data_IF_842234664192
#
_entry.id   IF_842234664192
#
_cell.length_a   1.000
_cell.length_b   1.000
_cell.length_c   1.000
_cell.angle_alpha   90.00
_cell.angle_beta   90.00
_cell.angle_gamma   90.00
#
_symmetry.space_group_name_H-M   'P 1'
#
loop_
_entity.id
_entity.type
_entity.pdbx_description
1 polymer ?
#
# COMPACT_ATOMS: atom_id res chain seq x y z
N UNK A 1 99.71 -24.64 -34.50
CA UNK A 1 98.85 -24.25 -33.21
C UNK A 1 99.36 -23.27 -32.09
N UNK A 2 99.18 -22.48 -31.24
CA UNK A 2 100.08 -21.85 -30.67
C UNK A 2 99.70 -21.94 -28.76
N UNK A 3 100.31 -23.32 -28.36
CA UNK A 3 100.79 -23.43 -27.23
C UNK A 3 100.00 -22.41 -26.05
N UNK A 4 99.91 -21.38 -26.23
CA UNK A 4 99.20 -19.66 -25.57
C UNK A 4 97.74 -19.92 -25.84
N UNK A 5 97.36 -19.86 -27.14
CA UNK A 5 96.05 -19.74 -27.70
C UNK A 5 95.41 -21.23 -26.90
N UNK A 6 95.90 -22.47 -26.95
CA UNK A 6 95.03 -23.55 -26.11
C UNK A 6 94.93 -23.30 -25.08
N UNK A 7 96.00 -23.24 -24.36
CA UNK A 7 95.89 -22.64 -22.83
C UNK A 7 94.73 -21.31 -22.55
N UNK A 8 94.95 -20.61 -23.24
CA UNK A 8 93.99 -19.49 -22.85
C UNK A 8 92.11 -19.88 -23.38
N UNK A 9 92.23 -20.59 -23.97
CA UNK A 9 91.03 -21.03 -24.04
C UNK A 9 90.26 -22.49 -23.59
N UNK A 10 91.37 -23.01 -22.89
CA UNK A 10 90.93 -24.12 -21.84
C UNK A 10 90.57 -22.96 -20.78
N UNK A 11 91.43 -21.97 -20.37
CA UNK A 11 91.41 -21.11 -18.90
C UNK A 11 89.64 -20.92 -19.15
N UNK A 12 89.44 -19.82 -20.42
CA UNK A 12 88.00 -19.21 -20.52
C UNK A 12 87.03 -20.61 -20.69
N UNK A 13 87.57 -21.89 -21.03
CA UNK A 13 86.52 -22.73 -21.01
C UNK A 13 86.01 -23.26 -19.25
N UNK A 14 87.37 -23.35 -18.13
CA UNK A 14 86.89 -23.67 -16.66
C UNK A 14 86.19 -22.46 -16.09
N UNK A 15 86.65 -20.89 -17.04
CA UNK A 15 86.18 -19.91 -15.93
C UNK A 15 84.10 -19.71 -16.04
N UNK A 16 83.91 -20.52 -17.59
CA UNK A 16 82.50 -20.02 -18.05
C UNK A 16 82.23 -21.75 -17.07
N UNK A 17 82.94 -22.65 -17.15
CA UNK A 17 82.01 -23.63 -16.22
C UNK A 17 81.96 -23.62 -15.33
N UNK A 18 82.79 -22.84 -14.32
CA UNK A 18 82.62 -22.03 -12.66
C UNK A 18 81.92 -21.34 -12.59
N UNK A 19 81.50 -19.99 -13.89
CA UNK A 19 80.13 -19.64 -13.55
C UNK A 19 78.90 -20.44 -14.00
N UNK A 20 78.75 -20.99 -14.85
CA UNK A 20 77.49 -21.31 -14.73
C UNK A 20 77.11 -22.53 -13.84
N UNK A 21 78.16 -23.10 -12.73
CA UNK A 21 77.94 -24.08 -11.93
C UNK A 21 77.64 -23.19 -10.60
N UNK A 22 78.36 -21.95 -10.55
CA UNK A 22 77.48 -21.02 -9.62
C UNK A 22 76.45 -20.51 -10.25
N UNK A 23 76.06 -20.26 -11.22
CA UNK A 23 74.25 -19.27 -11.37
C UNK A 23 73.18 -20.72 -11.03
N UNK A 24 73.79 -22.05 -11.80
CA UNK A 24 73.15 -23.50 -11.29
C UNK A 24 72.89 -23.22 -10.03
N UNK A 25 73.77 -23.42 -8.96
CA UNK A 25 74.05 -23.25 -7.41
C UNK A 25 72.50 -22.12 -6.73
N UNK A 26 72.89 -20.83 -7.64
CA UNK A 26 72.52 -19.91 -6.61
C UNK A 26 71.03 -19.78 -7.70
N UNK A 27 70.27 -20.40 -8.63
CA UNK A 27 69.03 -20.61 -9.16
C UNK A 27 68.80 -21.90 -8.50
N UNK A 28 69.35 -23.06 -9.04
CA UNK A 28 68.61 -23.74 -8.15
C UNK A 28 68.69 -24.44 -6.70
N UNK A 29 68.90 -23.73 -5.84
CA UNK A 29 68.36 -23.70 -4.45
C UNK A 29 67.19 -22.11 -3.82
N UNK A 30 66.99 -21.78 -4.49
CA UNK A 30 65.76 -21.24 -4.03
C UNK A 30 64.50 -22.40 -4.53
N UNK A 31 64.34 -22.84 -3.33
CA UNK A 31 62.96 -23.92 -3.53
C UNK A 31 62.27 -23.08 -3.93
N UNK A 32 61.00 -23.15 -5.26
CA UNK A 32 59.82 -22.51 -5.34
C UNK A 32 59.30 -22.39 -3.77
N UNK A 33 58.86 -21.37 -3.52
CA UNK A 33 58.10 -21.39 -2.30
C UNK A 33 56.77 -22.09 -2.77
N UNK A 34 56.88 -23.01 -2.33
CA UNK A 34 55.63 -23.89 -1.82
C UNK A 34 54.44 -23.02 -1.58
N UNK A 35 53.84 -22.93 -2.65
CA UNK A 35 52.11 -21.69 -2.04
C UNK A 35 51.60 -22.75 -0.98
N UNK A 36 51.72 -22.47 0.35
CA UNK A 36 51.00 -22.90 0.78
C UNK A 36 49.50 -23.09 0.59
N UNK A 37 48.91 -23.86 0.15
CA UNK A 37 47.23 -23.39 -0.55
C UNK A 37 46.99 -22.89 0.83
N UNK A 38 46.36 -21.66 0.66
CA UNK A 38 45.79 -21.01 1.53
C UNK A 38 44.58 -22.34 1.50
N UNK A 39 44.49 -22.99 2.97
CA UNK A 39 43.41 -23.75 3.19
C UNK A 39 42.58 -23.03 3.13
N UNK A 40 41.58 -23.59 1.76
CA UNK A 40 40.09 -22.34 1.89
C UNK A 40 39.48 -22.84 3.52
N UNK A 41 38.55 -21.79 4.09
CA UNK A 41 38.24 -21.92 5.30
C UNK A 41 37.24 -22.70 4.91
N UNK A 42 37.67 -24.52 5.84
CA UNK A 42 36.42 -25.56 5.72
C UNK A 42 35.16 -24.83 6.42
N UNK A 43 34.01 -25.00 5.51
CA UNK A 43 33.14 -24.75 6.40
C UNK A 43 33.00 -25.17 7.17
N UNK A 44 32.51 -24.01 8.71
CA UNK A 44 32.65 -24.27 10.29
C UNK A 44 31.40 -25.26 9.71
N UNK A 45 31.27 -26.65 10.12
CA UNK A 45 29.92 -27.34 10.39
C UNK A 45 29.69 -27.23 11.71
N UNK A 46 28.54 -25.78 11.57
CA UNK A 46 27.82 -25.85 12.94
C UNK A 46 26.99 -27.00 13.42
N UNK A 47 27.32 -27.58 14.45
CA UNK A 47 26.62 -28.78 15.18
C UNK A 47 25.79 -28.11 16.05
N UNK A 48 24.05 -28.35 15.84
CA UNK A 48 22.69 -27.36 16.59
C UNK A 48 21.87 -27.55 15.55
N UNK A 49 21.12 -27.55 16.35
CA UNK A 49 19.39 -27.52 15.81
C UNK A 49 18.98 -26.53 14.47
N UNK A 50 18.58 -26.86 13.92
CA UNK A 50 17.74 -25.60 12.59
C UNK A 50 16.29 -25.00 13.49
N UNK A 51 17.31 -23.68 13.36
CA UNK A 51 16.15 -22.52 13.80
C UNK A 51 15.93 -21.69 12.37
N UNK A 52 14.39 -21.19 12.74
CA UNK A 52 14.26 -19.96 11.73
C UNK A 52 14.77 -19.04 11.30
N UNK A 53 15.51 -18.20 10.96
CA UNK A 53 16.18 -17.16 10.05
C UNK A 53 15.54 -16.28 9.00
N UNK A 54 15.67 -14.67 9.41
CA UNK A 54 15.26 -13.88 8.38
C UNK A 54 15.91 -13.64 7.35
N UNK A 55 15.07 -13.97 5.97
CA UNK A 55 15.68 -14.08 5.05
C UNK A 55 16.47 -12.66 4.30
N UNK A 56 15.66 -11.56 4.69
CA UNK A 56 15.51 -10.30 4.32
C UNK A 56 14.92 -9.30 5.43
N UNK A 57 15.11 -8.51 5.92
CA UNK A 57 14.87 -7.28 6.58
C UNK A 57 13.06 -7.21 6.83
N UNK A 58 12.92 -7.28 8.17
CA UNK A 58 11.08 -7.33 8.14
C UNK A 58 11.04 -6.14 9.25
N UNK A 59 10.47 -4.78 8.91
CA UNK A 59 9.74 -3.74 9.38
C UNK A 59 8.97 -4.13 10.52
N UNK A 60 8.25 -3.53 11.53
CA UNK A 60 7.29 -3.70 12.12
C UNK A 60 5.93 -3.31 11.27
N UNK A 61 5.03 -4.29 11.07
CA UNK A 61 3.97 -4.37 10.56
C UNK A 61 3.97 -5.16 9.20
N UNK A 62 5.10 -5.53 9.01
CA UNK A 62 5.23 -6.68 7.87
C UNK A 62 4.69 -7.79 8.73
N UNK A 63 3.46 -8.64 6.99
CA UNK A 63 2.63 -9.81 7.62
C UNK A 63 3.71 -10.82 6.45
N UNK A 64 4.22 -12.03 7.69
CA UNK A 64 5.19 -12.89 7.14
C UNK A 64 4.09 -14.14 6.00
N UNK A 65 5.24 -13.74 4.99
CA UNK A 65 5.40 -15.12 4.29
C UNK A 65 6.34 -16.48 4.33
N UNK A 66 6.01 -17.45 3.84
CA UNK A 66 6.81 -18.53 3.94
C UNK A 66 8.24 -18.62 3.31
N UNK A 67 8.22 -17.04 2.14
CA UNK A 67 9.96 -16.78 1.69
C UNK A 67 10.54 -15.74 2.51
N UNK A 68 9.51 -14.99 3.58
CA UNK A 68 10.31 -14.65 4.11
C UNK A 68 11.44 -14.72 5.61
N UNK A 69 11.30 -16.21 5.71
CA UNK A 69 12.38 -17.23 6.56
C UNK A 69 13.21 -17.94 5.70
N UNK A 70 13.96 -18.77 6.57
CA UNK A 70 14.22 -19.89 6.11
C UNK A 70 15.19 -20.41 7.41
N UNK A 71 15.43 -22.05 7.28
CA UNK A 71 15.65 -22.76 8.30
C UNK A 71 17.42 -22.19 8.33
N UNK A 72 18.21 -22.79 9.46
CA UNK A 72 19.23 -22.29 9.48
C UNK A 72 20.13 -23.51 10.94
N UNK A 73 21.03 -24.02 10.39
CA UNK A 73 21.88 -24.22 11.65
C UNK A 73 22.38 -23.48 12.67
N UNK A 74 22.20 -23.79 13.78
CA UNK A 74 22.34 -22.74 15.06
C UNK A 74 23.39 -23.19 16.22
N UNK A 75 24.51 -22.53 16.84
CA UNK A 75 25.21 -23.37 17.75
C UNK A 75 24.59 -23.30 19.31
N UNK A 76 24.65 -24.71 19.93
CA UNK A 76 24.08 -25.29 20.80
C UNK A 76 24.08 -24.24 22.07
N UNK A 77 24.83 -23.32 22.05
CA UNK A 77 25.43 -22.74 23.64
C UNK A 77 24.78 -21.69 23.33
N UNK A 78 23.96 -21.13 21.90
CA UNK A 78 23.40 -19.72 21.73
C UNK A 78 21.71 -20.13 21.61
N UNK A 79 21.65 -21.21 22.02
CA UNK A 79 20.29 -21.70 21.60
C UNK A 79 19.44 -21.25 22.88
N UNK A 80 17.74 -20.41 22.67
CA UNK A 80 16.75 -20.36 23.55
C UNK A 80 15.62 -20.98 23.27
N UNK A 81 15.07 -20.81 24.01
CA UNK A 81 13.96 -21.64 24.32
C UNK A 81 12.58 -20.57 23.60
N UNK A 82 13.32 -19.13 22.93
CA UNK A 82 11.81 -18.69 22.40
C UNK A 82 12.08 -18.44 20.42
N UNK A 83 13.52 -19.77 20.46
CA UNK A 83 13.31 -19.62 18.61
C UNK A 83 12.13 -20.56 17.81
N UNK A 84 12.31 -20.82 17.08
CA UNK A 84 11.61 -21.32 16.09
C UNK A 84 12.31 -22.67 15.68
N UNK A 85 12.38 -23.32 16.28
CA UNK A 85 12.75 -25.20 15.93
C UNK A 85 12.27 -25.69 15.10
N UNK A 86 13.76 -26.32 14.04
CA UNK A 86 12.99 -27.57 13.26
C UNK A 86 12.05 -28.31 13.38
N UNK A 87 10.95 -28.88 13.09
CA UNK A 87 10.55 -30.31 13.87
C UNK A 87 9.67 -29.90 15.27
N UNK A 88 9.46 -28.72 15.80
CA UNK A 88 8.64 -28.42 16.49
C UNK A 88 7.52 -27.22 16.04
N UNK A 89 8.20 -26.31 15.84
CA UNK A 89 7.20 -25.38 14.83
C UNK A 89 7.51 -25.38 13.01
N UNK A 90 5.68 -25.67 13.26
CA UNK A 90 5.22 -25.89 12.19
C UNK A 90 5.12 -24.00 10.90
N UNK A 91 6.44 -24.10 9.76
CA UNK A 91 6.38 -22.91 9.29
C UNK A 91 4.82 -22.47 8.64
N UNK A 92 4.43 -23.10 8.03
CA UNK A 92 2.90 -23.03 7.84
C UNK A 92 1.91 -22.04 8.64
N UNK A 93 2.30 -22.55 9.97
CA UNK A 93 1.55 -21.76 11.34
C UNK A 93 1.62 -20.47 11.24
N UNK A 94 3.60 -19.99 10.66
CA UNK A 94 3.65 -18.15 10.49
C UNK A 94 3.42 -17.62 10.02
N UNK A 95 2.49 -17.98 9.02
CA UNK A 95 1.59 -17.49 7.82
C UNK A 95 0.55 -16.52 8.21
N UNK A 96 0.96 -15.47 7.53
CA UNK A 96 0.02 -14.77 7.98
C UNK A 96 0.22 -13.97 10.10
N UNK A 97 1.20 -13.94 10.47
CA UNK A 97 1.53 -13.60 11.39
C UNK A 97 2.57 -12.39 11.30
N UNK A 98 1.90 -11.50 12.10
CA UNK A 98 2.81 -9.57 11.54
C UNK A 98 4.06 -9.16 12.57
N UNK A 99 4.95 -8.90 12.26
CA UNK A 99 6.14 -8.28 13.07
C UNK A 99 5.60 -7.49 14.09
N UNK A 100 6.18 -7.79 15.47
CA UNK A 100 5.69 -6.77 16.33
C UNK A 100 7.71 -6.18 16.30
N UNK A 101 8.01 -6.51 16.29
CA UNK A 101 9.62 -5.80 16.05
C UNK A 101 10.32 -6.07 15.44
N UNK A 102 10.78 -5.01 14.90
CA UNK A 102 11.91 -5.00 13.34
C UNK A 102 12.89 -5.91 13.64
N UNK A 103 13.15 -7.35 12.43
CA UNK A 103 14.16 -8.28 12.68
C UNK A 103 15.09 -7.54 11.27
N UNK A 104 16.04 -8.20 11.42
CA UNK A 104 17.49 -7.77 10.85
C UNK A 104 17.24 -8.90 9.80
N UNK A 105 17.65 -8.72 8.25
CA UNK A 105 18.31 -10.37 7.63
C UNK A 105 19.67 -11.09 8.26
N UNK A 106 19.17 -12.33 8.62
CA UNK A 106 19.90 -12.66 9.02
C UNK A 106 19.96 -13.09 10.80
N UNK A 107 18.93 -12.77 11.09
CA UNK A 107 18.15 -12.71 13.02
C UNK A 107 17.25 -13.88 12.74
N UNK A 108 17.57 -14.32 14.09
CA UNK A 108 16.84 -15.38 14.39
C UNK A 108 15.23 -15.18 14.60
N UNK A 109 14.53 -15.80 14.22
CA UNK A 109 12.89 -15.48 14.54
C UNK A 109 12.57 -15.99 15.70
N UNK A 110 12.39 -15.04 16.72
CA UNK A 110 11.62 -15.27 18.56
C UNK A 110 10.36 -15.18 18.26
N UNK A 111 9.59 -16.06 19.23
CA UNK A 111 8.19 -16.02 19.51
C UNK A 111 7.26 -14.93 20.01
N UNK A 112 8.34 -13.76 20.65
CA UNK A 112 7.80 -12.69 21.22
C UNK A 112 8.05 -11.42 20.00
N UNK A 113 8.52 -11.66 18.98
CA UNK A 113 8.37 -10.92 17.62
C UNK A 113 7.59 -11.10 16.68
N UNK A 114 6.47 -12.07 16.64
CA UNK A 114 5.71 -12.21 15.98
C UNK A 114 4.57 -12.32 16.54
N UNK A 115 3.52 -12.01 15.92
CA UNK A 115 1.51 -11.80 16.47
C UNK A 115 1.11 -12.19 15.89
N UNK A 116 0.28 -13.49 16.31
CA UNK A 116 -0.99 -14.11 15.08
C UNK A 116 -2.20 -13.43 15.17
N UNK A 117 -2.76 -13.84 14.11
CA UNK A 117 -3.86 -13.43 13.61
C UNK A 117 -4.67 -14.00 15.40
N UNK A 118 -5.72 -12.89 16.28
CA UNK A 118 -6.28 -13.20 16.73
C UNK A 118 -5.73 -12.73 17.86
N UNK A 119 -4.60 -12.72 18.15
CA UNK A 119 -3.54 -12.20 19.44
C UNK A 119 -3.79 -11.13 19.69
N UNK A 120 -4.10 -10.26 21.54
CA UNK A 120 -3.68 -9.44 21.48
C UNK A 120 -2.76 -8.40 21.37
N UNK A 121 -3.23 -7.49 20.30
CA UNK A 121 -2.59 -5.88 19.83
C UNK A 121 -1.78 -7.12 18.24
N UNK A 122 -2.78 -7.54 17.70
CA UNK A 122 -2.35 -7.98 16.05
C UNK A 122 -2.74 -6.99 15.55
N UNK A 123 -4.25 -6.42 15.36
CA UNK A 123 -4.66 -5.03 14.74
C UNK A 123 -3.52 -4.39 14.47
N UNK A 124 -3.49 -3.68 16.16
CA UNK A 124 -2.03 -2.85 15.87
C UNK A 124 -0.86 -2.63 15.54
N UNK A 125 -0.48 -4.40 15.67
CA UNK A 125 0.79 -4.49 14.58
C UNK A 125 0.86 -4.59 13.07
N UNK A 126 -0.28 -5.14 12.78
CA UNK A 126 -0.59 -4.58 11.16
C UNK A 126 -0.87 -3.29 10.92
N UNK A 127 -1.35 -2.58 11.42
CA UNK A 127 -1.17 -1.09 11.06
C UNK A 127 -0.13 -0.40 10.97
N UNK A 128 0.62 -0.04 9.66
CA UNK A 128 1.26 0.92 8.80
C UNK A 128 1.57 2.11 10.03
N UNK A 129 2.55 2.80 9.94
CA UNK A 129 3.12 3.87 10.91
C UNK A 129 1.83 5.03 10.10
N UNK A 130 1.45 5.80 11.40
CA UNK A 130 0.26 7.07 10.85
C UNK A 130 -1.19 6.35 10.95
N UNK A 131 -1.29 5.02 10.21
CA UNK A 131 -2.86 4.52 10.17
C UNK A 131 -3.45 4.18 11.50
N UNK A 132 -4.61 3.71 11.25
CA UNK A 132 -5.69 3.65 12.24
C UNK A 132 -6.73 2.23 11.79
N UNK A 133 -7.10 2.06 12.71
CA UNK A 133 -8.17 0.73 12.63
C UNK A 133 -9.75 1.34 12.62
N UNK A 134 -10.29 1.33 11.80
CA UNK A 134 -11.91 2.26 11.67
C UNK A 134 -13.10 0.92 11.14
N UNK A 135 -13.54 0.83 12.11
CA UNK A 135 -14.79 -0.31 11.94
C UNK A 135 -15.67 0.27 11.33
N UNK A 136 -16.42 -0.42 10.16
CA UNK A 136 -17.62 -0.25 9.68
C UNK A 136 -18.64 -1.21 9.78
N UNK A 137 -20.01 -0.69 9.60
CA UNK A 137 -20.99 -1.61 9.56
C UNK A 137 -21.89 -1.79 8.58
N UNK A 138 -21.66 -3.08 8.18
CA UNK A 138 -22.15 -3.84 6.53
C UNK A 138 -23.20 -4.74 6.98
N UNK A 139 -24.06 -4.79 5.70
CA UNK A 139 -25.39 -5.89 5.70
C UNK A 139 -24.50 -6.69 5.05
N UNK A 140 -25.25 -7.94 4.93
CA UNK A 140 -24.75 -9.02 3.54
C UNK A 140 -24.90 -8.42 2.39
N UNK A 141 -25.25 -7.83 1.73
CA UNK A 141 -25.77 -6.92 0.37
C UNK A 141 -24.72 -6.36 0.52
N UNK A 142 -24.16 -5.06 1.13
CA UNK A 142 -23.16 -4.28 1.32
C UNK A 142 -22.16 -3.99 1.42
N UNK A 143 -21.77 -5.37 2.00
CA UNK A 143 -20.62 -6.32 2.28
C UNK A 143 -20.02 -7.44 1.48
N UNK A 144 -20.58 -7.08 -0.38
CA UNK A 144 -20.08 -8.14 -1.29
C UNK A 144 -20.60 -9.42 -0.65
N UNK A 145 -21.23 -9.55 -0.34
CA UNK A 145 -22.41 -11.24 0.38
C UNK A 145 -21.47 -12.18 1.24
N UNK A 146 -20.36 -11.42 1.59
CA UNK A 146 -19.17 -12.00 2.50
C UNK A 146 -18.13 -12.74 2.00
N UNK A 147 -17.95 -12.17 0.16
CA UNK A 147 -16.35 -12.19 -0.52
C UNK A 147 -15.34 -11.35 -0.31
N UNK A 148 -15.37 -10.38 0.93
CA UNK A 148 -14.62 -9.68 1.41
C UNK A 148 -13.85 -10.71 2.41
N UNK A 149 -12.21 -10.67 2.55
CA UNK A 149 -11.61 -11.51 3.39
C UNK A 149 -10.43 -10.22 4.05
N UNK A 150 -9.64 -10.70 5.17
CA UNK A 150 -8.75 -9.77 5.46
C UNK A 150 -7.95 -9.97 4.52
N UNK A 151 -6.84 -8.21 3.95
CA UNK A 151 -5.93 -8.42 3.28
C UNK A 151 -6.40 -7.97 1.96
N UNK A 152 -8.11 -7.75 1.36
CA UNK A 152 -8.23 -7.48 0.65
C UNK A 152 -8.33 -5.78 0.28
N UNK A 153 -8.30 -5.49 -0.77
CA UNK A 153 -8.55 -3.78 -0.91
C UNK A 153 -10.39 -3.65 -1.63
N UNK A 154 -10.76 -2.47 -1.04
CA UNK A 154 -11.73 -2.01 -0.71
C UNK A 154 -12.10 -0.05 -0.91
N UNK A 155 -13.40 -0.22 -1.83
CA UNK A 155 -13.86 1.25 -2.15
C UNK A 155 -14.79 1.52 -1.23
N UNK A 156 -15.24 2.89 -0.71
CA UNK A 156 -16.32 2.62 0.71
C UNK A 156 -17.24 3.82 -0.07
N UNK A 157 -18.53 3.34 -0.56
CA UNK A 157 -19.21 4.38 -1.28
C UNK A 157 -20.53 4.26 -0.40
N UNK A 158 -21.07 5.94 -0.19
CA UNK A 158 -21.74 6.62 0.66
C UNK A 158 -23.03 6.90 -0.10
N UNK A 159 -24.49 5.93 0.43
CA UNK A 159 -25.63 6.14 -0.56
C UNK A 159 -26.62 7.25 0.54
N UNK A 160 -26.98 8.51 0.53
CA UNK A 160 -27.43 9.00 0.82
C UNK A 160 -28.93 9.92 0.28
N UNK A 161 -29.84 10.59 0.78
CA UNK A 161 -31.02 11.40 0.57
C UNK A 161 -30.55 12.34 1.18
N UNK A 162 -30.63 13.60 0.11
CA UNK A 162 -30.13 14.97 0.49
C UNK A 162 -31.70 15.66 0.19
N UNK A 163 -31.83 16.27 1.55
CA UNK A 163 -32.90 17.03 1.77
C UNK A 163 -33.18 18.46 1.18
N UNK A 164 -33.55 18.69 0.13
CA UNK A 164 -33.41 20.47 -0.37
C UNK A 164 -34.86 21.47 0.48
N UNK A 165 -34.08 22.85 0.60
CA UNK A 165 -34.86 23.48 1.62
C UNK A 165 -36.25 23.78 0.87
N UNK A 166 -36.60 23.10 -0.52
CA UNK A 166 -37.81 23.19 -1.26
C UNK A 166 -38.97 22.18 -0.95
N UNK A 167 -40.27 21.76 -1.83
CA UNK A 167 -40.92 21.07 -1.65
C UNK A 167 -40.67 19.88 -2.73
N UNK A 168 -41.37 18.77 -2.29
CA UNK A 168 -40.96 17.30 -3.13
C UNK A 168 -39.61 16.67 -2.21
N UNK A 169 -39.68 15.23 -3.16
CA UNK A 169 -38.54 14.07 -2.35
C UNK A 169 -37.25 14.65 -2.61
N UNK A 170 -36.37 14.16 -0.92
CA UNK A 170 -34.74 14.39 -1.42
C UNK A 170 -34.60 13.92 -2.49
N UNK A 171 -33.12 14.20 -2.84
CA UNK A 171 -32.38 13.81 -3.82
C UNK A 171 -31.19 12.65 -3.26
N UNK A 172 -31.58 11.48 -4.06
CA UNK A 172 -31.00 10.35 -4.09
C UNK A 172 -29.53 10.59 -4.53
N UNK A 173 -28.59 10.23 -3.65
CA UNK A 173 -27.18 10.11 -4.36
C UNK A 173 -26.41 9.27 -3.56
N UNK A 174 -25.65 8.43 -4.21
CA UNK A 174 -24.42 7.63 -4.06
C UNK A 174 -23.02 8.28 -4.52
N UNK A 175 -22.34 8.19 -3.48
CA UNK A 175 -20.65 8.80 -3.99
C UNK A 175 -19.46 7.78 -3.40
N UNK A 176 -18.42 7.68 -3.70
CA UNK A 176 -17.52 6.86 -3.47
C UNK A 176 -16.42 7.82 -2.85
N UNK A 177 -16.87 8.01 -1.62
CA UNK A 177 -16.13 9.04 -0.44
C UNK A 177 -14.70 8.59 -0.34
N UNK A 178 -14.38 7.02 -0.30
CA UNK A 178 -12.98 6.81 -0.20
C UNK A 178 -12.68 5.14 -1.15
N UNK A 179 -11.36 5.16 -1.34
CA UNK A 179 -10.81 4.40 -2.27
C UNK A 179 -9.79 3.70 -1.72
N UNK A 180 -9.55 2.69 -2.47
CA UNK A 180 -8.41 1.92 -2.16
C UNK A 180 -7.78 1.56 -0.64
N UNK A 181 -8.72 1.05 0.72
CA UNK A 181 -8.82 0.59 1.85
C UNK A 181 -8.92 -0.39 1.90
N UNK A 182 -7.16 -0.90 3.09
CA UNK A 182 -7.31 -2.26 3.11
C UNK A 182 -8.01 -2.56 4.49
N UNK A 183 -8.44 -4.16 3.75
CA UNK A 183 -9.55 -4.96 4.92
C UNK A 183 -8.35 -5.32 5.86
N UNK A 184 -8.42 -5.23 7.82
CA UNK A 184 -7.74 -5.75 8.60
C UNK A 184 -8.38 -6.95 9.05
N UNK A 185 -9.67 -6.94 9.03
CA UNK A 185 -10.56 -8.37 9.74
C UNK A 185 -12.18 -8.07 9.35
N UNK A 186 -12.84 -8.82 9.19
CA UNK A 186 -14.29 -9.35 8.89
C UNK A 186 -14.86 -9.49 10.31
N UNK A 187 -16.05 -9.13 11.04
CA UNK A 187 -16.22 -9.33 12.31
C UNK A 187 -14.60 -9.20 13.67
N UNK A 188 -14.72 -10.58 13.63
CA UNK A 188 -13.28 -10.70 15.03
C UNK A 188 -12.31 -11.40 14.10
N UNK A 189 -12.88 -11.73 12.88
CA UNK A 189 -11.89 -12.90 12.17
C UNK A 189 -10.85 -11.74 11.35
N UNK A 190 -9.03 -11.91 11.38
CA UNK A 190 -8.03 -11.48 10.71
C UNK A 190 -7.45 -11.99 9.95
N UNK A 191 -7.57 -13.49 9.77
CA UNK A 191 -7.18 -14.52 8.71
C UNK A 191 -8.21 -15.06 7.97
N UNK A 192 -8.35 -15.59 6.98
CA UNK A 192 -9.30 -16.47 5.74
C UNK A 192 -9.62 -17.97 6.74
N UNK A 193 -10.57 -18.16 6.92
CA UNK A 193 -10.61 -19.65 7.39
C UNK A 193 -10.68 -21.03 6.60
N UNK A 194 -10.03 -21.78 6.59
CA UNK A 194 -10.07 -22.69 5.34
C UNK A 194 -10.70 -23.99 5.82
N UNK A 195 -11.39 -24.72 4.84
CA UNK A 195 -12.15 -25.87 5.46
C UNK A 195 -10.99 -27.11 5.64
N UNK A 196 -11.25 -28.44 5.63
CA UNK A 196 -10.71 -29.08 5.32
C UNK A 196 -10.04 -29.77 4.59
N UNK A 197 -10.28 -28.99 3.42
CA UNK A 197 -9.83 -29.28 2.09
C UNK A 197 -9.32 -28.24 1.36
N UNK A 198 -8.62 -27.39 2.35
CA UNK A 198 -7.73 -26.06 1.95
C UNK A 198 -8.35 -25.51 1.24
N UNK A 199 -9.44 -24.89 1.29
CA UNK A 199 -10.31 -24.26 0.41
C UNK A 199 -10.72 -23.19 1.52
N UNK A 200 -10.73 -21.49 1.19
CA UNK A 200 -11.18 -20.02 2.11
C UNK A 200 -13.03 -20.13 2.00
N UNK A 201 -13.12 -20.58 3.25
CA UNK A 201 -15.11 -20.49 3.64
C UNK A 201 -15.13 -19.23 3.53
N UNK A 202 -16.51 -19.29 2.84
CA UNK A 202 -16.94 -17.88 2.62
C UNK A 202 -17.94 -17.80 3.94
N UNK A 203 -18.46 -16.76 4.32
CA UNK A 203 -18.63 -16.80 6.21
C UNK A 203 -19.21 -15.30 6.02
N UNK A 204 -20.73 -14.75 6.34
CA UNK A 204 -20.65 -13.64 6.36
C UNK A 204 -20.59 -12.97 7.58
N UNK A 205 -20.44 -11.59 7.40
CA UNK A 205 -20.00 -10.57 8.53
C UNK A 205 -20.54 -9.43 8.53
N UNK A 206 -20.81 -8.46 9.39
CA UNK A 206 -21.56 -7.60 10.42
C UNK A 206 -21.17 -6.30 10.28
N UNK A 207 -19.83 -6.39 10.28
CA UNK A 207 -18.41 -5.64 10.67
C UNK A 207 -17.23 -5.73 9.48
N UNK A 208 -16.59 -4.84 9.24
CA UNK A 208 -14.90 -4.59 8.49
C UNK A 208 -14.54 -3.47 9.46
N UNK A 209 -13.29 -3.77 9.84
CA UNK A 209 -12.47 -3.17 10.31
C UNK A 209 -11.28 -2.94 9.05
N UNK A 210 -11.07 -1.05 8.84
CA UNK A 210 -10.73 -1.38 7.72
C UNK A 210 -9.15 -0.29 8.06
N UNK A 211 -8.17 -0.14 7.41
CA UNK A 211 -6.97 0.40 7.24
C UNK A 211 -7.10 2.01 6.49
N UNK A 212 -7.29 3.29 7.60
CA UNK A 212 -7.51 4.47 7.41
C UNK A 212 -6.11 5.06 7.83
N UNK A 213 -6.40 6.51 6.80
CA UNK A 213 -5.33 7.68 7.86
C UNK A 213 -6.25 8.31 8.50
N UNK A 214 -5.80 9.30 9.85
CA UNK A 214 -6.38 9.91 11.08
C UNK A 214 -7.96 10.95 10.01
N UNK A 215 -7.38 11.68 8.75
CA UNK A 215 -8.37 12.41 8.49
C UNK A 215 -9.55 11.59 7.81
N UNK A 216 -8.59 10.40 6.78
CA UNK A 216 -9.97 9.26 6.29
C UNK A 216 -10.84 8.55 7.46
N UNK A 217 -10.24 8.46 8.19
CA UNK A 217 -11.51 7.84 9.90
C UNK A 217 -12.10 8.69 10.39
N UNK A 218 -11.85 10.10 10.40
CA UNK A 218 -12.85 10.82 10.59
C UNK A 218 -13.87 11.16 9.74
N UNK A 219 -13.80 10.94 8.02
CA UNK A 219 -14.86 11.35 6.99
C UNK A 219 -15.57 9.96 7.32
N UNK A 220 -14.94 8.41 7.35
CA UNK A 220 -15.58 7.51 7.74
C UNK A 220 -16.86 7.55 9.05
N UNK A 221 -16.45 8.16 10.08
CA UNK A 221 -17.05 8.66 11.00
C UNK A 221 -18.19 9.58 10.79
N UNK A 222 -17.93 10.72 10.06
CA UNK A 222 -19.35 11.05 9.31
C UNK A 222 -20.21 10.42 8.35
N UNK A 223 -19.69 9.93 7.72
CA UNK A 223 -20.57 9.25 6.45
C UNK A 223 -21.08 7.92 7.45
N UNK A 224 -20.75 7.42 8.26
CA UNK A 224 -21.57 6.54 8.77
C UNK A 224 -23.00 7.37 9.81
N UNK A 225 -22.83 8.45 9.92
CA UNK A 225 -24.17 9.54 10.35
C UNK A 225 -25.52 9.96 9.01
N UNK A 226 -24.29 10.15 7.90
CA UNK A 226 -24.97 10.90 6.55
C UNK A 226 -26.24 10.09 6.01
N UNK A 227 -26.06 8.45 6.03
CA UNK A 227 -26.46 7.62 5.09
C UNK A 227 -25.77 6.09 5.81
N UNK A 228 -26.04 4.94 4.45
CA UNK A 228 -25.63 3.91 4.24
C UNK A 228 -24.15 4.09 3.39
N UNK A 229 -23.30 2.71 4.15
CA UNK A 229 -22.42 2.42 3.54
C UNK A 229 -22.23 1.44 2.67
N UNK A 230 -21.75 1.17 1.99
CA UNK A 230 -21.38 0.15 0.65
C UNK A 230 -20.05 0.19 0.32
N UNK A 231 -19.58 -1.33 0.07
CA UNK A 231 -18.13 -1.64 0.04
C UNK A 231 -18.25 -2.06 -1.56
N UNK A 232 -17.37 -1.45 -2.24
CA UNK A 232 -16.93 -2.42 -3.35
C UNK A 232 -15.40 -2.49 -3.31
N UNK A 233 -15.60 -4.04 -3.93
CA UNK A 233 -14.12 -4.77 -4.02
C UNK A 233 -13.73 -4.64 -4.84
N UNK A 234 -12.01 -3.95 -4.45
CA UNK A 234 -11.17 -4.06 -6.05
C UNK A 234 -10.43 -4.92 -6.65
N UNK A 235 -10.45 -4.49 -8.08
CA UNK A 235 -9.48 -6.06 -8.60
C UNK A 235 -7.96 -5.52 -8.25
N UNK A 236 -7.00 -6.85 -8.06
CA UNK A 236 -5.90 -6.83 -7.76
C UNK A 236 -4.91 -6.00 -8.83
N UNK A 237 -5.65 -5.68 -10.23
CA UNK A 237 -4.81 -5.45 -11.31
C UNK A 237 -4.63 -3.82 -11.05
N UNK A 238 -6.25 -3.29 -10.61
CA UNK A 238 -6.43 -1.54 -9.95
C UNK A 238 -4.97 -0.76 -9.67
N UNK A 239 -4.06 -1.64 -8.82
CA UNK A 239 -3.23 -0.76 -7.94
C UNK A 239 -2.06 -0.80 -9.04
N UNK A 240 -1.77 -1.72 -10.18
CA UNK A 240 -0.73 -1.60 -10.77
C UNK A 240 -1.21 -0.22 -11.84
N UNK A 241 -2.35 -0.54 -12.49
CA UNK A 241 -2.86 0.50 -13.30
C UNK A 241 -2.63 1.44 -12.54
N UNK A 242 -3.16 2.25 -11.42
CA UNK A 242 -3.25 3.02 -10.78
C UNK A 242 -1.83 3.97 -10.53
N UNK A 243 -0.90 2.94 -9.66
CA UNK A 243 0.71 3.18 -10.23
C UNK A 243 1.20 3.89 -11.02
N UNK A 244 0.91 3.32 -11.96
CA UNK A 244 1.05 3.66 -13.60
C UNK A 244 0.76 5.13 -14.00
N UNK A 245 -0.54 5.18 -13.64
CA UNK A 245 -1.39 6.55 -13.89
C UNK A 245 -0.71 8.25 -13.24
N UNK A 246 -0.06 7.31 -11.75
CA UNK A 246 0.38 7.96 -10.80
C UNK A 246 1.91 8.71 -11.53
N UNK A 247 2.22 7.85 -11.88
CA UNK A 247 3.46 8.01 -12.36
C UNK A 247 3.73 9.15 -13.69
N UNK A 248 2.58 8.86 -14.68
CA UNK A 248 2.02 9.32 -16.16
C UNK A 248 1.60 11.08 -15.43
N UNK A 249 1.00 11.10 -14.54
CA UNK A 249 0.75 12.37 -13.90
C UNK A 249 1.73 13.16 -13.35
N UNK A 250 2.46 12.37 -13.06
CA UNK A 250 3.95 13.18 -12.20
C UNK A 250 3.60 13.15 -10.61
N UNK A 251 2.32 12.95 -10.28
CA UNK A 251 2.32 12.43 -8.67
C UNK A 251 3.52 11.94 -7.74
N UNK A 252 3.89 10.80 -8.50
CA UNK A 252 5.08 9.98 -7.90
C UNK A 252 6.09 10.25 -9.03
N UNK A 253 7.16 10.86 -8.38
CA UNK A 253 8.41 11.22 -8.96
C UNK A 253 9.47 9.63 -8.82
N UNK A 254 9.76 8.83 -9.58
CA UNK A 254 10.47 7.87 -9.78
C UNK A 254 11.99 8.19 -9.53
N UNK A 255 12.76 8.03 -7.84
CA UNK A 255 13.97 8.23 -7.60
C UNK A 255 15.23 7.58 -8.83
N UNK A 256 15.70 8.17 -9.06
CA UNK A 256 16.67 7.82 -9.68
C UNK A 256 17.69 6.37 -9.16
N UNK A 257 16.95 6.15 -8.56
CA UNK A 257 17.52 4.71 -7.53
C UNK A 257 18.48 3.75 -8.12
N UNK A 258 19.58 3.21 -7.58
CA UNK A 258 20.80 2.46 -8.33
C UNK A 258 19.85 0.74 -8.03
N UNK A 259 18.67 0.72 -7.25
CA UNK A 259 17.96 -0.86 -7.29
C UNK A 259 16.45 -0.68 -7.70
N UNK A 260 16.51 -1.43 -8.57
CA UNK A 260 14.92 -1.20 -9.41
C UNK A 260 14.41 -2.07 -8.55
N UNK A 261 14.44 -2.91 -7.52
CA UNK A 261 13.69 -3.59 -6.78
C UNK A 261 13.24 -2.78 -5.69
N UNK A 262 14.04 -2.02 -5.13
CA UNK A 262 13.43 -0.70 -3.96
C UNK A 262 12.74 0.02 -4.31
N UNK A 263 12.73 0.52 -5.31
CA UNK A 263 11.98 1.41 -6.20
C UNK A 263 10.42 0.93 -6.48
N UNK A 264 10.53 -0.09 -7.31
CA UNK A 264 9.11 -0.97 -7.30
C UNK A 264 8.75 -1.25 -5.83
N UNK A 265 9.34 -1.34 -4.61
CA UNK A 265 8.57 -1.50 -3.49
C UNK A 265 8.08 -0.14 -2.68
N UNK A 266 8.77 0.62 -3.40
CA UNK A 266 8.38 1.98 -2.76
C UNK A 266 7.04 2.28 -3.37
N UNK A 267 7.15 2.62 -4.80
CA UNK A 267 5.81 2.68 -5.64
C UNK A 267 4.20 1.81 -5.28
N UNK A 268 4.61 1.03 -4.95
CA UNK A 268 4.18 -0.23 -5.05
C UNK A 268 3.00 0.49 -3.43
N UNK A 269 4.18 0.44 -2.34
CA UNK A 269 3.70 0.88 -1.14
C UNK A 269 2.91 2.54 -1.20
N UNK A 270 3.42 3.53 -2.05
CA UNK A 270 2.64 4.89 -2.31
C UNK A 270 1.83 4.41 -3.13
N UNK A 271 1.06 3.20 -4.16
CA UNK A 271 0.20 3.45 -4.57
C UNK A 271 -0.86 2.27 -3.86
N UNK A 272 -0.54 1.43 -2.90
CA UNK A 272 -1.02 0.64 -1.71
C UNK A 272 -1.88 1.80 -0.72
N UNK A 273 -1.71 3.14 -0.71
CA UNK A 273 -2.75 3.99 0.18
C UNK A 273 -3.76 4.30 -0.46
N UNK A 274 -4.87 4.46 1.43
CA UNK A 274 -6.54 5.20 0.64
C UNK A 274 -6.41 6.79 0.24
N UNK A 275 -6.97 6.45 -0.85
CA UNK A 275 -7.04 7.87 -0.99
C UNK A 275 -8.38 8.33 -1.49
N UNK A 276 -9.10 9.69 -1.05
CA UNK A 276 -10.08 10.35 -0.94
C UNK A 276 -9.99 11.32 -2.29
N UNK A 277 -9.05 11.56 -3.27
CA UNK A 277 -9.52 12.89 -4.09
C UNK A 277 -9.76 12.80 -5.64
N UNK A 278 -10.23 11.26 -5.66
CA UNK A 278 -10.99 10.98 -7.40
C UNK A 278 -12.72 10.22 -6.47
N UNK A 279 -13.50 10.96 -6.05
CA UNK A 279 -14.45 10.56 -5.92
C UNK A 279 -15.46 10.82 -6.76
N UNK A 280 -16.03 9.87 -7.20
CA UNK A 280 -17.44 9.77 -8.57
C UNK A 280 -18.76 10.06 -7.49
N UNK A 281 -19.48 10.01 -7.88
CA UNK A 281 -21.08 10.30 -7.55
C UNK A 281 -21.64 10.36 -8.77
N UNK A 282 -23.06 9.73 -8.12
CA UNK A 282 -24.36 9.89 -9.32
C UNK A 282 -25.56 9.81 -8.28
N UNK A 283 -26.59 10.62 -9.16
CA UNK A 283 -27.78 10.90 -8.77
C UNK A 283 -28.99 10.25 -9.12
N UNK A 284 -29.89 10.09 -8.41
CA UNK A 284 -30.97 9.53 -8.33
C UNK A 284 -31.43 9.90 -10.14
N UNK A 285 -31.46 10.85 -10.82
CA UNK A 285 -32.14 11.23 -12.31
C UNK A 285 -30.87 10.57 -13.53
N UNK A 286 -29.85 10.35 -12.95
CA UNK A 286 -28.70 9.42 -13.40
C UNK A 286 -29.28 7.91 -13.72
N UNK A 287 -29.78 7.25 -12.84
CA UNK A 287 -30.50 5.35 -12.91
C UNK A 287 -31.68 5.82 -13.41
N UNK A 288 -33.04 7.14 -13.19
CA UNK A 288 -34.27 7.04 -13.52
C UNK A 288 -34.60 7.95 -13.73
N UNK A 289 -35.47 8.18 -15.10
CA UNK A 289 -35.98 9.14 -15.45
C UNK A 289 -36.78 10.29 -14.70
N UNK A 290 -37.64 9.60 -13.86
CA UNK A 290 -38.46 9.30 -13.07
C UNK A 290 -38.02 10.25 -11.56
N UNK A 291 -36.48 10.31 -11.17
CA UNK A 291 -35.88 10.65 -9.83
C UNK A 291 -35.33 12.39 -10.39
N UNK A 292 -34.91 12.81 -9.22
CA UNK A 292 -34.63 14.10 -9.19
C UNK A 292 -32.66 14.14 -9.80
N UNK A 293 -32.47 14.96 -10.45
CA UNK A 293 -31.07 15.44 -10.56
C UNK A 293 -30.18 16.38 -9.75
N UNK A 294 -31.25 17.52 -9.28
CA UNK A 294 -30.74 18.18 -8.44
C UNK A 294 -31.77 18.25 -6.72
N UNK A 295 -31.02 18.79 -5.55
CA UNK A 295 -31.23 19.35 -4.73
C UNK A 295 -32.39 20.44 -5.00
N UNK A 296 -33.92 20.09 -4.11
CA UNK A 296 -35.07 21.17 -4.07
C UNK A 296 -34.67 22.21 -3.47
N UNK A 297 -34.37 23.23 -4.44
CA UNK A 297 -34.28 24.57 -4.54
C UNK A 297 -35.20 25.13 -3.14
N UNK A 298 -34.92 25.86 -2.32
CA UNK A 298 -35.60 26.86 -1.35
C UNK A 298 -36.41 27.67 -2.09
N UNK A 299 -37.79 27.95 -1.62
CA UNK A 299 -38.44 28.97 -2.78
C UNK A 299 -37.60 30.53 -2.96
N UNK A 300 -37.09 31.37 -3.25
CA UNK A 300 -36.47 32.47 -3.58
C UNK A 300 -37.88 33.37 -2.31
N UNK A 301 -37.66 33.63 -1.32
CA UNK A 301 -38.41 34.55 -0.75
C UNK A 301 -38.58 35.80 -1.48
N UNK A 302 -39.20 36.01 -2.48
CA UNK A 302 -39.30 37.02 -2.82
C UNK A 302 -38.67 38.49 -1.71
N UNK A 303 -37.61 38.62 -1.83
CA UNK A 303 -37.00 40.08 -1.07
C UNK A 303 -37.97 41.27 -1.49
N UNK A 304 -39.14 41.32 -0.73
CA UNK A 304 -39.61 42.72 -0.72
C UNK A 304 -38.98 43.64 -0.47
N UNK A 305 -38.74 43.86 -1.23
CA UNK A 305 -37.68 45.32 -1.46
C UNK A 305 -38.98 46.64 -1.10
N UNK A 306 -38.51 47.07 0.17
CA UNK A 306 -39.31 48.73 0.44
C UNK A 306 -39.09 49.39 -0.48
N UNK A 307 -39.81 49.22 -1.44
CA UNK A 307 -40.45 50.45 -2.76
C UNK A 307 -40.68 51.60 -1.97
N UNK A 308 -39.74 52.42 -1.53
CA UNK A 308 -40.67 53.54 -1.36
C UNK A 308 -41.17 54.32 -3.06
N UNK A 309 -42.54 53.59 -3.00
CA UNK A 309 -42.72 53.84 -4.37
C UNK A 309 -44.24 53.98 -4.04
N UNK A 310 -45.40 54.05 -3.44
CA UNK A 310 -46.98 53.79 -3.56
C UNK A 310 -47.43 53.42 -5.06
N UNK A 311 -48.22 52.62 -4.84
CA UNK A 311 -48.93 51.72 -5.81
C UNK A 311 -48.97 53.38 -6.87
N UNK A 312 -48.29 53.50 -7.88
CA UNK A 312 -48.66 54.73 -9.44
C UNK A 312 -50.40 53.78 -9.44
N UNK A 313 -50.74 55.24 -9.10
CA UNK A 313 -52.61 55.37 -9.45
C UNK A 313 -52.43 54.92 -11.26
N UNK A 314 -53.44 53.41 -11.34
CA UNK A 314 -53.73 53.81 -12.26
C UNK A 314 -54.20 54.85 -13.06
N UNK A 315 -53.92 55.77 -14.18
CA UNK A 315 -54.62 56.57 -15.06
C UNK A 315 -56.21 56.05 -15.17
N UNK A 316 -56.93 56.68 -14.60
CA UNK A 316 -58.68 56.18 -14.88
C UNK A 316 -58.66 57.04 -16.13
N UNK A 317 -58.74 56.10 -17.00
CA UNK A 317 -59.19 57.01 -18.76
C UNK A 317 -58.45 55.67 -19.64
N UNK A 318 -58.62 55.90 -21.43
CA UNK A 318 -57.99 55.01 -22.09
C UNK A 318 -56.52 55.46 -21.62
N UNK A 319 -55.92 54.12 -21.54
CA UNK A 319 -53.93 54.60 -21.87
C UNK A 319 -53.68 53.31 -23.07
N UNK A 320 -52.42 53.86 -23.05
CA UNK A 320 -51.59 52.77 -24.19
C UNK A 320 -50.19 52.72 -23.43
N UNK A 321 -50.26 51.38 -23.55
CA UNK A 321 -48.80 50.46 -22.98
C UNK A 321 -47.66 50.96 -24.55
N UNK A 322 -46.85 51.81 -23.39
CA UNK A 322 -45.38 52.24 -25.03
C UNK A 322 -44.82 50.94 -23.74
N UNK A 323 -44.10 50.28 -24.75
CA UNK A 323 -42.48 49.47 -24.41
C UNK A 323 -41.49 50.36 -24.94
N UNK A 324 -40.31 51.13 -23.68
CA UNK A 324 -39.11 51.05 -24.40
C UNK A 324 -37.74 50.33 -23.79
N UNK A 325 -37.26 49.25 -24.62
CA UNK A 325 -36.77 47.97 -23.99
C UNK A 325 -36.97 47.52 -22.44
N UNK A 326 -36.72 47.41 -21.21
CA UNK A 326 -37.22 46.90 -20.13
C UNK A 326 -38.14 47.64 -19.29
N UNK A 327 -38.65 48.93 -20.04
CA UNK A 327 -39.29 50.23 -19.26
C UNK A 327 -40.62 50.01 -19.80
N UNK A 328 -41.26 49.42 -19.03
CA UNK A 328 -43.52 49.80 -19.73
C UNK A 328 -43.46 50.77 -19.02
N UNK A 329 -44.50 51.79 -19.47
CA UNK A 329 -45.40 53.08 -18.81
C UNK A 329 -46.56 52.83 -19.78
N UNK A 330 -47.62 53.12 -18.83
CA UNK A 330 -48.88 53.55 -19.65
C UNK A 330 -48.85 55.21 -19.76
N UNK A 331 -49.40 55.56 -20.87
CA UNK A 331 -49.73 56.80 -21.55
C UNK A 331 -51.07 57.25 -21.73
N UNK A 332 -51.72 58.26 -20.69
CA UNK A 332 -53.48 58.51 -21.15
C UNK A 332 -53.50 59.35 -22.40
N UNK A 333 -54.41 58.17 -23.01
CA UNK A 333 -54.25 58.95 -24.53
C UNK A 333 -55.82 59.72 -24.65
N UNK A 334 -56.24 61.04 -24.61
CA UNK A 334 -57.37 61.57 -24.81
C UNK A 334 -57.63 62.83 -23.47
N UNK A 335 -56.84 63.50 -23.22
CA UNK A 335 -57.38 64.84 -22.96
C UNK A 335 -57.07 66.06 -23.33
N UNK A 336 -58.47 66.60 -23.75
CA UNK A 336 -58.26 68.15 -24.08
C UNK A 336 -58.10 68.86 -22.91
#
# INVERSE_FOLDING_TARGET
MDVKKIALLCGALILAGVSAFMAKSIFGGAGTPQAVAATAPQPVVIDGPEILVATKALPVGTIIDPTSFRYQPWPKELMQNAYYIKGTADPSSLAGTVVRYQITAGQPLTQGALVKPGDRGFLAAALGPGMRAVTVSVTTQSGVAGFIFPGDRVDLMLSQEVAGGGEGPPLKVAETIVQNLRVLATDQRTSNQVDDKGNTQVVTFSNVTLEATPKIAEKIAVSQTMGALTMSLRSIADNTQQLESAIASGEVSVPDGKDPKAEKTMMLAIASRPNDSNTTFTVGGDVSRFQRKSVPAKPATASVQPGTGGPAARPEGPSVRVARGSNVEFVPVGGK
#
